data_IF_667449835796
#
_entry.id   IF_667449835796
#
_cell.length_a   1.000
_cell.length_b   1.000
_cell.length_c   1.000
_cell.angle_alpha   90.00
_cell.angle_beta   90.00
_cell.angle_gamma   90.00
#
_symmetry.space_group_name_H-M   'P 1'
#
loop_
_entity.id
_entity.type
_entity.pdbx_description
1 polymer ?
#
# COMPACT_ATOMS: atom_id res chain seq x y z
N UNK A 1 8.01 5.48 12.20
CA UNK A 1 7.14 4.77 13.57
C UNK A 1 7.35 3.37 13.77
N UNK A 2 7.18 3.48 15.37
CA UNK A 2 7.31 2.77 16.29
C UNK A 2 6.91 0.95 15.58
N UNK A 3 6.39 0.48 14.62
CA UNK A 3 6.64 -0.52 14.20
C UNK A 3 5.92 -0.51 12.82
N UNK A 4 6.92 -0.95 12.17
CA UNK A 4 6.41 -1.25 10.68
C UNK A 4 6.51 -2.89 9.73
N UNK A 5 5.24 -3.01 9.60
CA UNK A 5 5.79 -4.84 8.93
C UNK A 5 4.83 -5.23 7.97
N UNK A 6 5.33 -5.74 7.11
CA UNK A 6 5.17 -6.41 5.59
C UNK A 6 4.94 -7.64 5.49
N UNK A 7 3.96 -8.03 4.67
CA UNK A 7 3.81 -9.55 4.70
C UNK A 7 3.45 -9.76 3.34
N UNK A 8 3.69 -10.78 2.40
CA UNK A 8 3.40 -10.99 1.16
C UNK A 8 3.20 -12.77 1.18
N UNK A 9 1.73 -13.00 0.51
CA UNK A 9 1.49 -14.22 0.64
C UNK A 9 1.38 -14.24 -1.23
N UNK A 10 1.53 -15.45 -1.52
CA UNK A 10 1.31 -15.79 -2.72
C UNK A 10 0.69 -17.49 -3.31
N UNK A 11 -0.23 -17.30 -3.65
CA UNK A 11 -0.73 -18.96 -3.93
C UNK A 11 -0.65 -19.23 -5.90
N UNK A 12 -0.17 -20.42 -5.82
CA UNK A 12 -0.02 -20.98 -7.57
C UNK A 12 -1.05 -22.01 -7.36
N UNK A 13 -2.79 -22.03 -7.66
CA UNK A 13 -3.34 -23.36 -7.41
C UNK A 13 -2.67 -23.94 -8.47
N UNK A 14 -2.58 -23.77 -10.28
CA UNK A 14 -2.10 -24.41 -10.97
C UNK A 14 -0.86 -22.64 -11.78
N UNK A 15 -0.35 -24.22 -12.55
CA UNK A 15 0.89 -23.15 -13.34
C UNK A 15 0.10 -22.07 -14.14
N UNK A 16 -0.76 -21.94 -14.77
CA UNK A 16 -1.21 -20.89 -15.36
C UNK A 16 -1.65 -19.49 -14.57
N UNK A 17 -1.70 -19.57 -13.03
CA UNK A 17 -2.90 -18.70 -12.37
C UNK A 17 -1.91 -18.88 -11.35
N UNK A 18 -2.19 -17.57 -10.81
CA UNK A 18 -1.08 -16.69 -9.44
C UNK A 18 -1.88 -15.72 -8.89
N UNK A 19 -2.61 -15.89 -7.51
CA UNK A 19 -2.85 -15.03 -6.60
C UNK A 19 -1.40 -14.11 -5.66
N UNK A 20 -1.73 -13.28 -5.28
CA UNK A 20 -1.13 -12.43 -4.62
C UNK A 20 -1.72 -11.59 -3.39
N UNK A 21 -1.59 -11.52 -2.02
CA UNK A 21 -1.87 -10.84 -1.42
C UNK A 21 -0.56 -9.96 -0.42
N UNK A 22 -0.99 -8.32 -0.45
CA UNK A 22 0.38 -7.85 0.42
C UNK A 22 -0.37 -6.92 1.58
N UNK A 23 0.41 -7.02 2.52
CA UNK A 23 -0.34 -6.40 3.47
C UNK A 23 0.65 -5.37 4.23
N UNK A 24 0.68 -3.94 4.50
CA UNK A 24 1.64 -3.13 4.65
C UNK A 24 0.86 -2.60 6.03
N UNK A 25 1.86 -2.57 7.51
CA UNK A 25 1.47 -2.05 8.57
C UNK A 25 2.37 -0.94 8.77
N UNK A 26 1.91 0.72 9.13
CA UNK A 26 2.74 1.65 9.34
C UNK A 26 2.17 1.89 10.72
N UNK A 27 3.08 1.64 11.63
CA UNK A 27 2.26 2.27 13.07
C UNK A 27 2.66 4.10 13.49
N UNK A 28 2.07 4.22 14.09
CA UNK A 28 2.15 5.85 14.71
C UNK A 28 3.27 6.53 14.85
N UNK A 29 3.55 7.75 14.34
CA UNK A 29 4.40 8.58 13.85
C UNK A 29 3.95 10.08 14.43
N UNK A 30 5.12 10.35 14.77
CA UNK A 30 4.80 11.87 15.26
C UNK A 30 5.83 12.73 14.28
N UNK A 31 5.70 14.00 13.72
CA UNK A 31 6.04 15.18 12.86
C UNK A 31 6.30 15.89 13.46
N UNK A 32 6.67 15.76 14.89
CA UNK A 32 7.55 17.51 15.66
C UNK A 32 8.48 16.64 16.66
N UNK A 33 8.82 17.30 16.88
CA UNK A 33 10.34 17.10 17.88
C UNK A 33 10.39 16.24 19.29
N UNK A 34 8.98 17.17 19.51
CA UNK A 34 8.27 16.71 21.19
C UNK A 34 7.78 15.38 21.08
N UNK A 35 7.44 14.45 19.71
CA UNK A 35 6.36 13.81 20.10
C UNK A 35 5.27 13.70 20.35
N UNK A 36 4.87 15.28 19.87
CA UNK A 36 3.13 15.46 20.75
C UNK A 36 1.74 14.39 19.71
N UNK A 37 0.69 14.20 20.61
CA UNK A 37 -0.38 13.18 19.86
C UNK A 37 -0.90 14.02 19.05
N UNK A 38 -0.86 15.71 19.66
CA UNK A 38 -1.62 16.46 18.18
C UNK A 38 -0.75 16.58 17.11
N UNK A 39 0.20 16.37 16.93
CA UNK A 39 1.18 16.54 15.59
C UNK A 39 1.14 14.30 14.90
N UNK A 40 0.39 14.34 15.63
CA UNK A 40 0.83 12.49 15.23
C UNK A 40 0.03 11.79 14.55
N UNK A 41 0.56 11.07 13.33
CA UNK A 41 0.11 10.53 11.98
C UNK A 41 -0.21 9.23 13.01
N UNK A 42 -1.88 8.64 12.41
CA UNK A 42 -2.74 7.92 12.79
C UNK A 42 -2.10 6.96 11.73
N UNK A 43 -1.72 5.51 12.86
CA UNK A 43 -1.37 4.25 12.25
C UNK A 43 -2.21 3.84 11.47
N UNK A 44 -1.57 3.14 9.88
CA UNK A 44 -2.69 2.69 9.05
C UNK A 44 -2.16 1.26 8.26
N UNK A 45 -3.32 0.42 7.71
CA UNK A 45 -2.78 -0.74 7.66
C UNK A 45 -3.29 -0.84 6.26
N UNK A 46 -2.82 -1.24 4.94
CA UNK A 46 -2.94 -1.49 3.61
C UNK A 46 -3.04 -2.82 3.34
N UNK A 47 -4.32 -3.29 2.32
CA UNK A 47 -4.45 -4.39 1.61
C UNK A 47 -4.29 -4.55 0.04
N UNK A 48 -3.08 -5.12 -0.54
CA UNK A 48 -3.19 -4.53 -1.89
C UNK A 48 -3.41 -6.79 -2.26
N UNK A 49 -4.16 -6.47 -3.63
CA UNK A 49 -4.31 -8.06 -3.86
C UNK A 49 -3.89 -7.82 -5.27
N UNK A 50 -3.20 -9.41 -5.87
CA UNK A 50 -3.25 -8.94 -7.69
C UNK A 50 -3.53 -10.61 -7.60
N UNK A 51 -3.87 -10.75 -9.19
CA UNK A 51 -3.87 -11.63 -9.85
C UNK A 51 -3.59 -11.66 -11.00
N UNK A 52 -2.68 -13.00 -11.88
CA UNK A 52 -2.50 -12.67 -12.87
C UNK A 52 -2.58 -14.53 -13.59
N UNK A 53 -2.97 -14.37 -14.92
CA UNK A 53 -2.93 -15.46 -15.45
C UNK A 53 -2.38 -15.25 -17.00
N UNK A 54 -1.90 -16.64 -17.24
CA UNK A 54 -1.16 -16.93 -18.90
C UNK A 54 -1.37 -18.04 -19.17
N UNK A 55 -1.81 -17.65 -20.62
CA UNK A 55 -2.41 -18.32 -21.44
C UNK A 55 -1.40 -18.37 -22.51
N UNK A 56 -0.52 -19.33 -22.85
CA UNK A 56 0.43 -19.49 -24.25
C UNK A 56 1.31 -18.48 -23.50
N UNK A 57 1.95 -17.40 -24.66
CA UNK A 57 3.36 -16.22 -25.03
C UNK A 57 2.24 -15.27 -24.11
N UNK A 58 1.02 -15.21 -24.06
CA UNK A 58 -0.11 -13.93 -23.57
C UNK A 58 0.16 -13.88 -22.13
N UNK A 59 0.06 -13.07 -20.95
CA UNK A 59 -0.04 -12.78 -19.77
C UNK A 59 -1.13 -11.65 -18.92
N UNK A 60 -1.80 -12.17 -18.61
CA UNK A 60 -2.71 -10.91 -17.82
C UNK A 60 -2.72 -10.67 -16.46
N UNK A 61 -2.10 -9.44 -16.27
CA UNK A 61 -2.33 -9.37 -14.89
C UNK A 61 -3.49 -8.08 -14.22
N UNK A 62 -3.94 -8.31 -13.06
CA UNK A 62 -4.58 -7.37 -12.57
C UNK A 62 -4.17 -7.03 -11.08
N UNK A 63 -4.03 -5.89 -10.34
CA UNK A 63 -3.37 -5.22 -9.17
C UNK A 63 -4.54 -4.33 -8.85
N UNK A 64 -5.04 -4.38 -7.58
CA UNK A 64 -5.48 -3.05 -6.79
C UNK A 64 -4.92 -3.09 -5.53
N UNK A 65 -4.64 -1.81 -5.14
CA UNK A 65 -3.87 -1.40 -4.26
C UNK A 65 -5.04 -0.74 -3.23
N UNK A 66 -4.77 -0.64 -2.10
CA UNK A 66 -5.47 0.27 -0.82
C UNK A 66 -7.29 -0.58 -1.50
N UNK A 67 -7.24 -1.59 -1.26
CA UNK A 67 -7.80 -2.44 -1.34
C UNK A 67 -9.49 -2.75 -0.25
N UNK A 68 -9.51 -1.82 0.99
CA UNK A 68 -10.11 -1.24 1.55
C UNK A 68 -10.80 0.33 1.51
N UNK A 69 -9.75 0.40 0.74
CA UNK A 69 -9.91 1.96 0.54
C UNK A 69 -9.88 3.18 1.91
N UNK A 70 -8.59 2.68 2.12
CA UNK A 70 -8.54 3.18 4.09
C UNK A 70 -8.01 4.47 3.26
N UNK A 71 -8.41 5.82 4.29
CA UNK A 71 -7.88 6.88 3.69
C UNK A 71 -6.43 7.03 5.27
N UNK A 72 -5.32 7.52 4.66
CA UNK A 72 -4.29 7.67 5.53
C UNK A 72 -3.42 8.74 4.96
N UNK A 73 -2.46 9.03 5.80
CA UNK A 73 -1.42 10.43 5.98
C UNK A 73 0.04 9.18 5.62
N UNK A 74 0.61 9.46 4.35
CA UNK A 74 1.85 9.46 3.96
C UNK A 74 2.99 9.58 4.75
N UNK A 75 3.08 10.97 4.98
CA UNK A 75 3.82 11.87 5.47
C UNK A 75 3.18 13.20 6.14
N UNK A 76 4.10 13.96 6.88
CA UNK A 76 3.52 15.06 7.58
C UNK A 76 5.16 15.84 7.94
N UNK A 77 4.40 16.97 7.97
CA UNK A 77 5.79 18.08 8.30
C UNK A 77 5.62 19.46 9.01
N UNK A 78 5.80 19.53 10.40
CA UNK A 78 5.78 20.86 10.89
C UNK A 78 6.88 21.88 10.99
N UNK A 79 6.37 22.84 9.96
CA UNK A 79 7.42 23.79 9.95
C UNK A 79 7.74 24.98 11.56
N UNK A 80 6.71 24.95 12.13
CA UNK A 80 6.54 25.74 13.38
C UNK A 80 5.70 26.80 13.39
N UNK A 81 5.51 27.15 13.99
CA UNK A 81 4.44 28.51 14.56
C UNK A 81 3.14 28.00 13.84
N UNK A 82 2.87 26.29 13.73
CA UNK A 82 1.28 26.22 13.72
C UNK A 82 1.22 26.01 12.22
N UNK A 83 2.21 26.06 10.86
CA UNK A 83 2.34 25.62 9.80
C UNK A 83 2.72 23.95 9.86
N UNK A 84 1.44 23.31 9.49
CA UNK A 84 1.53 21.87 9.28
C UNK A 84 1.27 21.42 8.11
N UNK A 85 1.60 20.67 6.86
CA UNK A 85 1.48 19.99 5.88
C UNK A 85 1.27 18.65 6.19
N UNK A 86 0.20 18.07 5.50
CA UNK A 86 0.33 15.95 5.11
C UNK A 86 -0.28 15.68 4.22
N UNK A 87 0.46 15.12 3.52
CA UNK A 87 0.32 14.32 2.53
C UNK A 87 -0.46 12.53 2.35
N UNK A 88 -1.59 12.98 1.75
CA UNK A 88 -2.39 12.26 1.48
C UNK A 88 -1.70 10.49 1.07
N UNK A 89 -2.00 9.51 1.49
CA UNK A 89 -1.95 8.55 0.34
C UNK A 89 -2.58 8.30 -0.43
N UNK A 90 -2.36 7.49 -2.10
CA UNK A 90 -3.55 7.16 -2.74
C UNK A 90 -4.68 6.47 -2.37
N UNK A 91 -5.88 6.64 -2.45
CA UNK A 91 -6.79 6.10 -2.27
C UNK A 91 -6.68 4.69 -3.30
N UNK A 92 -8.02 3.79 -3.42
CA UNK A 92 -7.88 2.76 -3.54
C UNK A 92 -7.79 2.43 -5.59
N UNK A 93 -6.71 2.27 -6.43
CA UNK A 93 -5.73 2.38 -7.28
C UNK A 93 -5.69 0.62 -8.06
N UNK A 94 -6.35 0.78 -9.23
CA UNK A 94 -5.92 -0.38 -10.39
C UNK A 94 -5.26 0.03 -10.93
N UNK A 95 -4.66 -1.45 -11.27
CA UNK A 95 -3.52 -2.20 -12.52
C UNK A 95 -4.30 -2.68 -13.28
N UNK A 96 -4.19 -2.46 -14.46
CA UNK A 96 -3.91 -4.01 -15.78
C UNK A 96 -2.64 -3.57 -16.17
N UNK A 97 -2.54 -5.27 -16.33
CA UNK A 97 -1.47 -5.63 -17.32
C UNK A 97 -1.02 -6.63 -18.63
N UNK A 98 -0.80 -6.48 -19.61
CA UNK A 98 -0.70 -7.16 -20.58
C UNK A 98 0.42 -7.38 -20.84
N UNK A 99 1.23 -8.48 -21.02
CA UNK A 99 2.45 -8.93 -21.74
C UNK A 99 2.61 -9.95 -22.44
N UNK A 100 3.74 -9.94 -23.57
CA UNK A 100 3.56 -10.95 -24.70
C UNK A 100 4.81 -11.76 -24.67
N UNK A 101 4.91 -13.31 -24.90
CA UNK A 101 6.36 -13.42 -24.84
C UNK A 101 6.66 -13.70 -26.53
N UNK A 102 7.21 -13.37 -27.16
CA UNK A 102 7.53 -14.05 -28.14
C UNK A 102 8.88 -14.97 -28.46
#
# INVERSE_FOLDING_TARGET
>A
PAVLANATAAYTPFSALQFRAHVQHVGKRYIDSANSEENAIAAYTLLNLGASYRWKSLKVSAKVHNVLDSLYVTHGEDWGWGWIAYWPGATRNFYLTLSYDL
#
